data_IF_344676976064
#
_entry.id   IF_344676976064
#
_cell.length_a   1.000
_cell.length_b   1.000
_cell.length_c   1.000
_cell.angle_alpha   90.00
_cell.angle_beta   90.00
_cell.angle_gamma   90.00
#
_symmetry.space_group_name_H-M   'P 1'
#
loop_
_entity.id
_entity.type
_entity.pdbx_description
1 polymer ?
#
# COMPACT_ATOMS: atom_id res chain seq x y z
N UNK A 1 36.63 13.42 -10.66
CA UNK A 1 36.19 12.07 -10.00
C UNK A 1 35.85 11.32 -10.91
N UNK A 2 36.69 10.15 -11.52
CA UNK A 2 36.42 9.34 -12.26
C UNK A 2 35.53 8.21 -12.14
N UNK A 3 35.36 7.52 -12.93
CA UNK A 3 34.03 6.46 -12.62
C UNK A 3 34.05 5.13 -11.73
N UNK A 4 35.26 4.84 -11.55
CA UNK A 4 35.25 3.62 -10.46
C UNK A 4 35.41 4.49 -9.07
N UNK A 5 35.44 6.18 -8.64
CA UNK A 5 35.49 6.70 -7.75
C UNK A 5 33.63 7.42 -7.33
N UNK A 6 33.20 7.41 -9.02
CA UNK A 6 32.00 8.20 -8.37
C UNK A 6 31.24 6.73 -8.24
N UNK A 7 30.94 5.22 -8.84
CA UNK A 7 30.74 4.62 -8.58
C UNK A 7 31.14 4.13 -6.95
N UNK A 8 32.28 3.80 -7.14
CA UNK A 8 32.54 3.39 -5.46
C UNK A 8 32.01 4.47 -4.43
N UNK A 9 31.80 5.40 -4.58
CA UNK A 9 31.12 6.15 -3.63
C UNK A 9 29.58 6.24 -3.79
N UNK A 10 28.88 5.90 -4.18
CA UNK A 10 27.17 5.42 -4.88
C UNK A 10 26.85 4.41 -4.55
N UNK A 11 27.69 3.24 -4.05
CA UNK A 11 28.21 1.99 -3.88
C UNK A 11 28.17 2.01 -2.40
N UNK A 12 28.88 3.10 -1.62
CA UNK A 12 29.34 2.76 -0.65
C UNK A 12 30.60 1.51 -0.22
N UNK A 13 31.21 1.30 -1.84
CA UNK A 13 31.83 0.03 -1.92
C UNK A 13 33.46 0.68 -2.23
N UNK A 14 34.73 0.00 -2.15
CA UNK A 14 35.90 0.44 -2.42
C UNK A 14 36.05 0.16 -4.03
N UNK A 15 36.75 1.51 -4.04
CA UNK A 15 37.25 1.67 -5.92
C UNK A 15 38.35 0.74 -6.29
N UNK A 16 38.53 0.01 -5.87
CA UNK A 16 40.07 -1.07 -5.93
C UNK A 16 38.71 -2.12 -6.77
N UNK A 17 37.73 -2.82 -5.36
CA UNK A 17 36.88 -3.49 -5.95
C UNK A 17 36.09 -3.69 -7.21
N UNK A 18 35.95 -2.10 -7.59
CA UNK A 18 35.13 -1.65 -8.54
C UNK A 18 36.09 -1.78 -9.61
N UNK A 19 37.46 -1.66 -10.03
CA UNK A 19 38.28 -1.66 -10.44
C UNK A 19 38.31 -3.43 -10.93
N UNK A 20 38.63 -3.93 -10.04
CA UNK A 20 39.04 -5.60 -10.58
C UNK A 20 37.35 -6.29 -10.74
N UNK A 21 36.03 -5.80 -10.39
CA UNK A 21 34.73 -6.24 -11.04
C UNK A 21 34.61 -6.14 -12.31
N UNK A 22 35.12 -4.83 -12.93
CA UNK A 22 35.36 -4.65 -13.96
C UNK A 22 36.23 -5.53 -15.36
N UNK A 23 37.79 -5.50 -13.97
CA UNK A 23 38.49 -6.27 -15.21
C UNK A 23 38.31 -7.77 -15.40
N UNK A 24 37.30 -8.60 -14.29
CA UNK A 24 37.11 -9.84 -13.98
C UNK A 24 36.16 -10.19 -15.32
N UNK A 25 34.80 -9.29 -15.46
CA UNK A 25 33.74 -9.50 -16.75
C UNK A 25 34.75 -9.06 -17.75
N UNK A 26 35.26 -8.24 -18.26
CA UNK A 26 36.46 -7.57 -19.18
C UNK A 26 36.64 -8.96 -19.52
N UNK A 27 37.57 -10.06 -19.53
CA UNK A 27 38.27 -11.37 -18.99
C UNK A 27 37.06 -12.15 -19.60
N UNK A 28 36.27 -12.19 -19.20
CA UNK A 28 34.95 -12.92 -19.65
C UNK A 28 34.10 -12.84 -21.07
N UNK A 29 33.68 -11.37 -20.67
CA UNK A 29 32.76 -10.41 -22.27
C UNK A 29 33.69 -10.23 -23.14
N UNK A 30 34.99 -9.82 -23.13
CA UNK A 30 35.43 -9.06 -23.91
C UNK A 30 35.51 -7.51 -23.94
N UNK A 31 34.64 -6.87 -23.00
CA UNK A 31 33.80 -5.99 -23.23
C UNK A 31 34.69 -5.05 -21.89
N UNK A 32 35.02 -3.68 -22.40
CA UNK A 32 35.83 -2.85 -21.37
C UNK A 32 35.08 -1.61 -21.45
N UNK A 33 35.40 -0.69 -20.77
CA UNK A 33 34.58 0.78 -20.72
C UNK A 33 33.47 0.86 -19.89
N UNK A 34 32.99 -0.04 -19.15
CA UNK A 34 31.69 -0.32 -18.85
C UNK A 34 31.12 0.99 -17.70
N UNK A 35 32.27 0.69 -16.63
CA UNK A 35 32.27 1.49 -15.98
C UNK A 35 31.84 3.18 -16.23
N UNK A 36 32.59 3.45 -17.25
CA UNK A 36 32.76 4.84 -17.75
C UNK A 36 30.95 5.49 -18.62
N UNK A 37 30.93 4.05 -19.24
CA UNK A 37 29.64 4.17 -19.68
C UNK A 37 28.47 4.20 -19.53
N UNK A 38 28.53 3.67 -17.80
CA UNK A 38 27.25 3.28 -16.78
C UNK A 38 26.89 4.79 -16.68
N UNK A 39 28.29 5.63 -16.16
CA UNK A 39 28.79 6.49 -15.27
C UNK A 39 28.21 7.45 -16.05
N UNK A 40 28.19 7.94 -17.22
CA UNK A 40 27.86 8.44 -18.77
C UNK A 40 26.34 8.82 -18.68
N UNK A 41 25.87 7.30 -19.42
CA UNK A 41 24.28 7.42 -19.19
C UNK A 41 23.46 7.29 -17.74
N UNK A 42 23.74 6.93 -16.47
CA UNK A 42 23.67 7.81 -15.08
C UNK A 42 23.53 9.06 -15.21
N UNK A 43 24.44 9.81 -16.27
CA UNK A 43 24.58 11.09 -15.77
C UNK A 43 23.56 11.92 -17.08
N UNK A 44 23.56 11.56 -17.87
CA UNK A 44 22.76 11.89 -18.97
C UNK A 44 21.14 11.69 -18.40
N UNK A 45 20.62 10.48 -17.50
CA UNK A 45 19.53 10.03 -17.09
C UNK A 45 19.00 11.19 -15.80
N UNK A 46 19.98 11.58 -15.00
CA UNK A 46 19.83 12.47 -13.75
C UNK A 46 19.43 13.78 -14.75
N UNK A 47 20.66 14.52 -15.84
CA UNK A 47 20.05 15.37 -16.38
C UNK A 47 18.75 15.55 -16.86
N UNK A 48 18.10 14.80 -17.79
CA UNK A 48 16.87 14.44 -18.37
C UNK A 48 15.88 14.67 -16.87
N UNK A 49 15.96 13.68 -16.29
CA UNK A 49 15.08 13.65 -14.93
C UNK A 49 14.98 14.90 -14.29
N UNK A 50 16.30 15.31 -13.96
CA UNK A 50 16.09 17.02 -13.43
C UNK A 50 15.39 17.99 -13.97
N UNK A 51 15.88 18.44 -15.56
CA UNK A 51 14.68 19.21 -16.63
C UNK A 51 13.31 18.73 -16.50
N UNK A 52 13.29 17.50 -16.27
CA UNK A 52 11.51 16.94 -16.18
C UNK A 52 10.99 17.66 -15.15
N UNK A 53 11.63 17.76 -14.26
CA UNK A 53 11.54 18.59 -13.05
C UNK A 53 11.33 19.95 -12.59
N UNK A 54 12.23 20.39 -14.28
CA UNK A 54 12.28 22.07 -13.72
C UNK A 54 13.16 22.51 -12.77
N UNK A 55 14.30 21.26 -12.48
CA UNK A 55 15.62 21.87 -11.91
C UNK A 55 16.53 21.72 -12.54
N UNK A 56 18.19 22.00 -12.20
CA UNK A 56 19.11 22.64 -13.17
C UNK A 56 20.04 21.54 -12.95
N UNK A 57 20.90 21.08 -13.35
CA UNK A 57 21.99 19.98 -13.22
C UNK A 57 22.83 19.88 -12.20
N UNK A 58 23.02 21.52 -11.68
CA UNK A 58 23.86 21.58 -10.65
C UNK A 58 22.69 21.53 -9.21
N UNK A 59 21.69 21.55 -9.20
CA UNK A 59 20.58 22.03 -8.34
C UNK A 59 20.95 21.10 -6.78
N UNK A 60 20.72 21.95 -5.82
CA UNK A 60 21.52 21.19 -4.76
C UNK A 60 19.66 20.02 -4.00
N UNK A 61 20.07 19.49 -3.35
CA UNK A 61 19.15 18.72 -2.29
C UNK A 61 17.89 19.21 -1.99
N UNK A 62 17.85 20.14 -1.46
CA UNK A 62 16.52 21.42 -1.25
C UNK A 62 16.14 21.59 -2.53
N UNK A 63 16.71 22.43 -3.09
CA UNK A 63 15.78 22.77 -4.89
C UNK A 63 15.57 21.58 -5.42
N UNK A 64 15.91 20.37 -5.48
CA UNK A 64 15.41 18.87 -5.75
C UNK A 64 14.54 18.19 -5.29
N UNK A 65 14.36 18.71 -3.74
CA UNK A 65 13.73 18.35 -2.98
C UNK A 65 12.39 19.25 -3.00
N UNK A 66 12.39 20.54 -2.89
CA UNK A 66 11.01 21.53 -3.44
C UNK A 66 10.29 21.23 -4.80
N UNK A 67 11.56 21.36 -5.44
CA UNK A 67 10.59 20.10 -7.17
C UNK A 67 10.02 19.41 -7.02
N UNK A 68 10.73 17.98 -6.49
CA UNK A 68 9.84 16.96 -6.13
C UNK A 68 8.63 17.51 -5.14
N UNK A 69 7.99 18.33 -4.06
CA UNK A 69 7.20 18.85 -4.14
C UNK A 69 6.01 19.02 -4.49
N UNK A 70 6.79 20.15 -5.71
CA UNK A 70 5.53 21.24 -6.30
C UNK A 70 5.06 19.94 -7.55
N UNK A 71 5.70 19.35 -7.74
CA UNK A 71 5.32 18.11 -9.04
C UNK A 71 4.69 17.90 -8.24
N UNK A 72 5.08 16.89 -7.61
CA UNK A 72 3.75 15.97 -6.40
C UNK A 72 2.22 16.71 -6.17
N UNK A 73 2.68 17.71 -6.16
CA UNK A 73 1.41 18.71 -5.82
C UNK A 73 0.35 19.21 -6.83
N UNK A 74 0.97 19.45 -8.11
CA UNK A 74 0.96 19.53 -9.71
C UNK A 74 0.06 17.64 -9.90
N UNK A 75 0.91 17.23 -9.56
CA UNK A 75 -0.22 15.91 -10.19
C UNK A 75 -1.16 15.76 -9.44
N UNK A 76 -0.68 15.79 -7.93
CA UNK A 76 -2.01 15.56 -7.45
C UNK A 76 -3.43 16.15 -7.33
N UNK A 77 -2.97 17.80 -7.53
CA UNK A 77 -4.31 18.40 -8.19
C UNK A 77 -4.49 17.54 -9.68
N UNK A 78 -4.07 17.52 -10.26
CA UNK A 78 -4.73 17.00 -11.50
C UNK A 78 -5.61 15.55 -11.44
N UNK A 79 -5.42 14.66 -10.71
CA UNK A 79 -6.06 13.42 -10.34
C UNK A 79 -6.80 13.77 -9.25
N UNK A 80 -7.43 15.13 -8.40
CA UNK A 80 -7.91 15.29 -7.48
C UNK A 80 -9.02 15.92 -8.51
N UNK A 81 -8.97 16.94 -9.31
CA UNK A 81 -9.95 17.45 -9.97
C UNK A 81 -10.72 15.95 -11.00
N UNK A 82 -9.93 14.98 -11.74
CA UNK A 82 -10.83 14.08 -12.53
C UNK A 82 -11.11 12.90 -11.73
N UNK A 83 -10.92 13.08 -10.33
CA UNK A 83 -11.74 12.19 -9.32
C UNK A 83 -12.75 12.74 -8.59
N UNK A 84 -13.10 14.49 -9.32
CA UNK A 84 -14.55 15.15 -8.66
C UNK A 84 -14.42 15.90 -7.78
N UNK A 85 -12.84 16.17 -7.14
CA UNK A 85 -12.59 16.95 -6.38
C UNK A 85 -13.12 16.33 -4.34
N UNK A 86 -12.60 15.08 -4.31
CA UNK A 86 -13.06 13.96 -2.90
C UNK A 86 -12.83 15.03 -1.81
N UNK A 87 -14.09 14.89 -0.69
CA UNK A 87 -13.56 14.79 0.42
C UNK A 87 -12.94 14.00 1.38
N UNK A 88 -12.00 13.43 1.49
CA UNK A 88 -10.83 12.28 2.35
C UNK A 88 -11.77 11.62 3.65
N UNK A 89 -12.92 12.64 4.25
CA UNK A 89 -13.36 12.75 5.56
C UNK A 89 -15.09 11.78 4.93
N UNK A 90 -15.84 11.88 3.67
CA UNK A 90 -16.77 11.35 3.55
C UNK A 90 -16.29 9.75 2.80
N UNK A 91 -17.44 9.16 3.27
CA UNK A 91 -17.00 7.47 3.39
C UNK A 91 -17.49 7.39 1.60
N UNK A 92 -18.49 7.86 1.29
CA UNK A 92 -18.40 7.89 -0.41
C UNK A 92 -17.61 8.20 -1.25
N UNK A 93 -16.96 9.56 -0.80
CA UNK A 93 -15.63 9.74 -1.34
C UNK A 93 -14.43 9.11 -1.93
N UNK A 94 -14.19 8.71 -0.65
CA UNK A 94 -13.29 7.13 -0.44
C UNK A 94 -13.35 6.41 -1.24
N UNK A 95 -14.92 5.91 -1.47
CA UNK A 95 -15.30 4.62 -1.59
C UNK A 95 -15.37 4.58 -3.05
N UNK A 96 -15.83 6.06 -3.58
CA UNK A 96 -15.33 6.41 -5.39
C UNK A 96 -13.66 6.16 -5.51
N UNK A 97 -12.96 6.42 -4.76
CA UNK A 97 -11.20 6.68 -4.83
C UNK A 97 -10.75 5.06 -5.11
N UNK A 98 -11.77 4.47 -4.18
CA UNK A 98 -11.26 2.94 -3.92
C UNK A 98 -11.48 2.15 -5.75
N UNK A 99 -12.98 2.38 -5.79
CA UNK A 99 -13.73 1.66 -6.99
C UNK A 99 -12.74 2.24 -8.07
N UNK A 100 -12.14 3.27 -8.90
CA UNK A 100 -11.74 4.32 -9.52
C UNK A 100 -10.30 3.49 -10.07
N UNK A 101 -9.42 3.09 -8.56
CA UNK A 101 -8.45 2.29 -8.36
C UNK A 101 -8.60 0.70 -8.56
N UNK A 102 -9.77 0.19 -8.27
CA UNK A 102 -10.25 -1.00 -8.71
C UNK A 102 -10.31 -1.09 -10.11
N UNK A 103 -10.97 -0.70 -10.46
CA UNK A 103 -11.18 -0.36 -12.19
C UNK A 103 -10.23 0.06 -13.57
N UNK A 104 -8.79 0.79 -12.43
CA UNK A 104 -7.67 0.33 -13.28
C UNK A 104 -7.02 -0.03 -12.85
N UNK A 105 -6.78 -1.46 -11.94
CA UNK A 105 -6.27 -2.41 -12.01
C UNK A 105 -6.66 -3.53 -12.33
N UNK A 106 -8.40 -3.18 -12.84
CA UNK A 106 -9.53 -4.11 -12.83
C UNK A 106 -8.66 -5.82 -12.27
N UNK A 107 -8.77 -6.15 -11.54
CA UNK A 107 -7.39 -7.55 -10.85
C UNK A 107 -8.18 -8.52 -10.93
N UNK A 108 -7.72 -9.77 -11.73
CA UNK A 108 -8.19 -11.17 -11.49
C UNK A 108 -9.00 -11.62 -10.24
N UNK A 109 -10.18 -12.36 -10.50
CA UNK A 109 -10.90 -13.39 -9.41
C UNK A 109 -9.72 -13.72 -7.79
N UNK A 110 -10.03 -14.06 -7.38
CA UNK A 110 -9.22 -14.11 -6.12
C UNK A 110 -9.59 -15.89 -5.04
N UNK A 111 -9.05 -16.53 -4.82
CA UNK A 111 -9.23 -17.25 -3.71
C UNK A 111 -9.73 -17.07 -2.47
N UNK A 112 -10.64 -16.71 -2.06
CA UNK A 112 -10.59 -15.84 -0.35
C UNK A 112 -11.36 -16.53 0.05
N UNK A 113 -11.42 -16.84 1.77
CA UNK A 113 -12.11 -17.12 2.52
C UNK A 113 -13.73 -17.09 2.34
N UNK A 114 -14.64 -18.13 2.55
CA UNK A 114 -16.01 -17.43 2.04
C UNK A 114 -16.54 -16.67 3.37
N UNK A 115 -17.48 -16.09 3.22
CA UNK A 115 -18.14 -15.44 4.10
C UNK A 115 -18.70 -15.75 5.22
N UNK A 116 -19.67 -17.03 5.11
CA UNK A 116 -19.63 -17.78 6.08
C UNK A 116 -18.84 -18.72 6.94
N UNK A 117 -17.47 -18.89 6.58
CA UNK A 117 -16.53 -19.01 7.42
C UNK A 117 -16.02 -18.45 8.34
N UNK A 118 -15.87 -16.86 7.77
CA UNK A 118 -15.85 -15.46 8.53
C UNK A 118 -16.61 -15.79 9.43
N UNK A 119 -18.11 -15.81 9.55
CA UNK A 119 -18.74 -15.56 10.39
C UNK A 119 -18.45 -16.56 11.40
N UNK A 120 -18.64 -17.85 11.31
CA UNK A 120 -18.35 -19.15 12.07
C UNK A 120 -17.15 -18.62 13.30
N UNK A 121 -16.02 -17.98 12.45
CA UNK A 121 -14.75 -17.66 13.22
C UNK A 121 -15.28 -16.64 14.22
N UNK A 122 -15.74 -15.40 13.84
CA UNK A 122 -16.13 -14.21 14.70
C UNK A 122 -17.54 -14.85 16.21
N UNK A 123 -18.15 -16.26 15.72
CA UNK A 123 -18.69 -16.68 16.12
C UNK A 123 -17.86 -17.61 17.60
N UNK A 124 -16.98 -17.72 17.42
CA UNK A 124 -16.33 -19.22 17.57
C UNK A 124 -15.26 -18.25 18.54
N UNK A 125 -15.07 -17.26 18.60
CA UNK A 125 -13.99 -16.13 18.99
C UNK A 125 -14.47 -14.71 18.95
N UNK A 126 -15.34 -14.26 19.86
CA UNK A 126 -16.01 -12.98 19.97
C UNK A 126 -15.14 -11.85 20.09
N UNK A 127 -15.45 -10.86 19.04
CA UNK A 127 -14.47 -9.94 19.36
C UNK A 127 -14.76 -8.80 20.56
N UNK A 128 -14.82 -8.97 21.54
CA UNK A 128 -15.23 -8.43 22.66
C UNK A 128 -15.43 -7.37 22.51
N UNK A 129 -13.79 -6.16 22.68
CA UNK A 129 -13.64 -4.68 22.36
C UNK A 129 -14.75 -4.32 20.99
N UNK A 130 -14.47 -4.74 19.98
CA UNK A 130 -15.73 -4.70 18.89
C UNK A 130 -17.00 -4.57 19.16
N UNK A 131 -17.51 -5.48 19.86
CA UNK A 131 -18.83 -5.54 20.57
C UNK A 131 -19.48 -4.27 21.40
N UNK A 132 -18.26 -4.71 22.53
CA UNK A 132 -18.35 -2.74 22.97
C UNK A 132 -18.50 -2.00 22.67
N UNK A 133 -17.71 -1.60 21.73
CA UNK A 133 -17.36 -0.76 21.14
C UNK A 133 -19.23 -0.04 20.30
N UNK A 134 -19.61 -1.31 19.55
CA UNK A 134 -20.66 -0.78 18.78
C UNK A 134 -22.06 -1.26 19.58
N UNK A 135 -21.77 -1.32 20.95
CA UNK A 135 -23.07 -1.68 22.13
C UNK A 135 -23.99 -2.80 21.77
N UNK A 136 -22.99 -4.35 21.49
CA UNK A 136 -23.87 -5.57 21.00
C UNK A 136 -23.61 -6.40 22.36
N UNK A 137 -24.48 -7.07 22.70
CA UNK A 137 -24.53 -8.02 23.57
C UNK A 137 -24.03 -10.09 22.76
N UNK A 138 -24.21 -9.45 21.63
CA UNK A 138 -23.94 -11.03 21.07
C UNK A 138 -23.12 -10.95 19.33
N UNK A 139 -23.22 -11.90 18.93
CA UNK A 139 -22.27 -11.88 18.27
C UNK A 139 -23.28 -11.57 16.92
N UNK A 140 -24.09 -12.92 17.44
CA UNK A 140 -25.47 -12.75 16.01
C UNK A 140 -26.03 -11.47 15.94
N UNK A 141 -26.52 -10.82 16.54
CA UNK A 141 -26.86 -9.41 16.69
C UNK A 141 -26.24 -8.48 16.05
N UNK A 142 -24.75 -8.55 16.23
CA UNK A 142 -24.31 -7.67 15.80
C UNK A 142 -24.13 -7.99 14.38
N UNK A 143 -23.57 -9.16 13.59
CA UNK A 143 -23.65 -10.05 12.54
C UNK A 143 -24.57 -9.43 11.65
N UNK A 144 -25.81 -9.34 12.09
CA UNK A 144 -27.43 -8.78 11.47
C UNK A 144 -27.45 -7.34 11.31
N UNK A 145 -26.67 -7.00 11.78
CA UNK A 145 -27.01 -5.56 12.04
C UNK A 145 -25.42 -4.47 11.04
N UNK A 146 -24.72 -5.27 11.05
CA UNK A 146 -23.34 -4.83 10.54
C UNK A 146 -22.71 -5.50 9.82
N UNK A 147 -22.04 -4.88 8.60
CA UNK A 147 -21.27 -5.08 7.22
C UNK A 147 -20.07 -5.93 8.09
N UNK A 148 -19.80 -7.59 7.35
CA UNK A 148 -19.35 -8.52 8.05
C UNK A 148 -17.72 -7.89 7.50
N UNK A 149 -17.75 -7.12 6.92
CA UNK A 149 -16.26 -7.16 5.81
C UNK A 149 -15.55 -5.66 7.13
N UNK A 150 -16.70 -4.75 7.09
CA UNK A 150 -16.33 -3.42 8.10
C UNK A 150 -16.01 -3.84 9.09
N UNK A 151 -16.54 -4.99 10.30
CA UNK A 151 -16.21 -5.63 11.23
C UNK A 151 -15.15 -6.19 11.75
N UNK A 152 -14.35 -7.16 10.62
CA UNK A 152 -13.46 -7.77 10.36
C UNK A 152 -12.33 -6.64 9.89
N UNK A 153 -12.37 -5.73 8.81
CA UNK A 153 -11.41 -4.50 9.07
C UNK A 153 -11.25 -3.91 10.62
N UNK A 154 -12.18 -3.60 11.23
CA UNK A 154 -11.71 -2.51 12.31
C UNK A 154 -11.10 -4.05 13.62
N UNK A 155 -11.32 -5.19 13.32
CA UNK A 155 -10.57 -6.23 14.29
C UNK A 155 -8.91 -5.44 14.83
N UNK A 156 -8.91 -5.06 13.38
CA UNK A 156 -7.02 -4.64 13.58
C UNK A 156 -6.65 -3.56 14.32
N UNK A 157 -7.58 -2.67 14.21
CA UNK A 157 -7.35 -1.62 15.26
C UNK A 157 -8.25 -0.75 16.52
N UNK A 158 -9.26 -1.97 16.90
CA UNK A 158 -10.01 -2.05 18.03
C UNK A 158 -9.34 -3.55 18.90
N UNK A 159 -9.23 -4.58 18.24
CA UNK A 159 -9.05 -5.84 19.37
C UNK A 159 -7.54 -5.66 19.96
N UNK A 160 -6.93 -5.58 18.62
CA UNK A 160 -5.19 -5.33 19.13
C UNK A 160 -4.68 -6.42 18.58
N UNK A 161 -3.41 -6.39 18.59
CA UNK A 161 -2.35 -7.27 18.27
C UNK A 161 -2.57 -9.22 19.06
N UNK A 162 -2.17 -8.64 20.06
CA UNK A 162 -2.00 -9.88 21.41
C UNK A 162 -3.37 -11.12 21.21
N UNK A 163 -4.33 -10.24 20.97
CA UNK A 163 -5.83 -11.22 21.03
C UNK A 163 -5.51 -11.93 19.52
N UNK A 164 -5.68 -10.99 18.69
CA UNK A 164 -5.89 -11.43 16.66
C UNK A 164 -4.86 -12.22 16.79
N UNK A 165 -3.53 -12.42 17.04
CA UNK A 165 -2.01 -13.21 17.21
C UNK A 165 -2.44 -14.46 18.06
N UNK A 166 -2.62 -14.43 19.29
CA UNK A 166 -3.24 -15.26 20.58
C UNK A 166 -4.23 -15.98 20.51
N UNK A 167 -5.17 -15.52 19.88
CA UNK A 167 -6.20 -16.24 19.86
C UNK A 167 -6.79 -16.02 18.46
N UNK A 168 -7.30 -15.16 17.91
CA UNK A 168 -8.86 -15.03 16.50
C UNK A 168 -7.49 -16.02 15.30
N UNK A 169 -6.73 -15.28 15.62
CA UNK A 169 -5.61 -16.63 14.28
C UNK A 169 -5.61 -18.03 14.16
N UNK A 170 -5.55 -18.39 15.09
CA UNK A 170 -5.07 -20.11 15.66
C UNK A 170 -6.02 -20.47 14.84
N UNK A 171 -7.31 -20.21 15.22
CA UNK A 171 -8.71 -20.62 14.21
C UNK A 171 -8.51 -20.90 12.14
N UNK A 172 -7.10 -20.09 11.87
CA UNK A 172 -7.19 -20.46 10.79
C UNK A 172 -6.28 -21.73 10.18
N UNK A 173 -5.86 -22.29 11.41
CA UNK A 173 -4.59 -23.42 10.90
C UNK A 173 -5.53 -24.63 11.09
N UNK A 174 -7.23 -24.65 11.09
CA UNK A 174 -7.81 -25.88 10.79
C UNK A 174 -8.78 -25.50 9.41
N UNK A 175 -7.98 -24.63 8.49
CA UNK A 175 -8.73 -24.07 7.14
C UNK A 175 -8.69 -25.10 6.32
N UNK A 176 -9.30 -25.58 5.18
CA UNK A 176 -9.29 -26.76 4.60
C UNK A 176 -9.74 -25.89 3.27
N UNK A 177 -9.10 -26.33 2.57
CA UNK A 177 -9.53 -25.88 0.70
C UNK A 177 -10.76 -25.27 0.03
N UNK A 178 -11.46 -26.56 0.93
CA UNK A 178 -13.27 -26.45 0.79
C UNK A 178 -14.06 -24.75 1.01
N UNK A 179 -13.19 -24.35 2.61
CA UNK A 179 -13.65 -22.98 3.29
C UNK A 179 -13.44 -21.63 2.38
N UNK A 180 -12.72 -22.45 0.83
CA UNK A 180 -12.44 -20.84 0.25
C UNK A 180 -13.11 -20.93 -1.03
N UNK A 181 -13.28 -19.89 -1.79
CA UNK A 181 -14.09 -19.70 -2.90
C UNK A 181 -13.64 -18.53 -4.01
N UNK A 182 -13.57 -18.70 -4.85
CA UNK A 182 -12.96 -18.03 -6.25
C UNK A 182 -14.25 -16.17 -6.21
N UNK A 183 -13.84 -15.25 -5.80
CA UNK A 183 -14.83 -14.25 -5.91
C UNK A 183 -13.65 -13.12 -6.50
N UNK A 184 -14.55 -12.32 -6.63
CA UNK A 184 -13.79 -10.80 -7.13
C UNK A 184 -13.62 -10.04 -5.63
N UNK A 185 -11.94 -9.24 -5.98
CA UNK A 185 -11.71 -8.29 -4.72
C UNK A 185 -12.52 -7.27 -4.51
N UNK A 186 -13.32 -7.00 -3.35
CA UNK A 186 -14.15 -6.04 -2.95
C UNK A 186 -12.97 -4.59 -2.21
N UNK A 187 -13.41 -3.49 -2.71
CA UNK A 187 -13.18 -2.56 -2.10
C UNK A 187 -14.15 -1.74 -1.01
N UNK A 188 -13.78 -0.96 -0.24
CA UNK A 188 -14.68 -1.19 0.94
C UNK A 188 -14.12 0.80 2.03
N UNK A 189 -15.09 1.65 1.82
CA UNK A 189 -14.50 3.07 2.50
C UNK A 189 -15.35 2.66 3.76
N UNK A 190 -14.51 2.73 5.04
CA UNK A 190 -14.68 2.42 6.49
C UNK A 190 -16.40 3.12 6.65
N UNK A 191 -17.34 2.88 7.87
CA UNK A 191 -18.31 3.97 7.75
C UNK A 191 -17.69 4.97 8.74
N UNK A 192 -18.37 6.24 9.04
CA UNK A 192 -17.73 6.86 9.95
C UNK A 192 -17.94 6.41 11.36
N UNK A 193 -18.40 5.22 11.95
CA UNK A 193 -18.77 4.77 13.09
C UNK A 193 -16.80 4.40 13.69
N UNK A 194 -16.50 4.18 12.95
CA UNK A 194 -14.79 3.90 13.13
C UNK A 194 -14.00 4.97 13.56
N UNK A 195 -14.33 6.19 12.74
CA UNK A 195 -12.98 7.29 12.60
C UNK A 195 -12.70 7.29 14.36
N UNK A 196 -13.23 7.44 15.24
CA UNK A 196 -12.18 7.77 16.37
C UNK A 196 -11.48 6.32 16.31
N UNK A 197 -11.61 5.40 16.50
CA UNK A 197 -10.92 3.87 16.97
C UNK A 197 -9.58 3.97 15.73
N UNK A 198 -9.84 4.47 14.56
CA UNK A 198 -9.03 4.18 13.25
C UNK A 198 -7.96 5.27 13.14
N UNK A 199 -8.16 6.69 14.23
CA UNK A 199 -7.40 7.42 14.09
C UNK A 199 -6.36 7.15 14.78
N UNK A 200 -6.24 6.69 15.70
CA UNK A 200 -5.35 5.95 16.40
C UNK A 200 -4.02 4.88 14.91
N UNK A 201 -5.16 4.51 14.58
CA UNK A 201 -4.35 3.35 13.74
C UNK A 201 -3.51 4.34 12.47
N UNK A 202 -4.05 5.02 12.27
CA UNK A 202 -3.82 5.95 10.78
C UNK A 202 -2.52 6.83 11.16
N UNK A 203 -2.82 7.06 12.56
CA UNK A 203 -1.57 8.07 12.96
C UNK A 203 -0.37 7.25 12.92
N UNK A 204 -0.66 6.04 13.64
CA UNK A 204 0.61 5.14 13.90
C UNK A 204 1.00 4.83 12.72
N UNK A 205 0.29 4.31 11.27
CA UNK A 205 0.39 4.17 9.83
C UNK A 205 1.14 4.92 9.24
N UNK A 206 0.66 6.04 9.58
CA UNK A 206 0.85 7.05 8.17
C UNK A 206 0.36 6.79 7.13
N UNK A 207 -0.33 5.76 7.01
CA UNK A 207 -1.35 5.54 5.45
C UNK A 207 -2.60 5.40 6.17
N UNK A 208 -3.62 5.69 5.36
CA UNK A 208 -5.34 5.34 5.79
C UNK A 208 -5.85 3.78 4.70
N UNK A 209 -5.05 3.11 4.02
CA UNK A 209 -5.56 2.10 3.25
C UNK A 209 -4.75 1.20 3.58
N UNK A 210 -5.69 -0.06 4.14
CA UNK A 210 -5.01 -1.74 4.13
C UNK A 210 -6.19 -2.87 3.67
N UNK A 211 -5.64 -3.47 4.19
CA UNK A 211 -6.44 -5.16 3.27
C UNK A 211 -6.69 -6.59 3.53
N UNK A 212 -7.65 -7.22 4.21
CA UNK A 212 -7.91 -8.52 4.44
C UNK A 212 -7.70 -9.07 2.99
N UNK A 213 -6.51 -10.19 2.99
CA UNK A 213 -5.82 -10.69 2.12
C UNK A 213 -6.91 -12.19 2.12
N UNK A 214 -7.07 -12.98 3.38
CA UNK A 214 -7.71 -13.69 3.54
C UNK A 214 -9.64 -13.58 2.78
N UNK A 215 -9.76 -12.43 3.24
CA UNK A 215 -11.35 -11.79 2.59
C UNK A 215 -11.64 -11.03 0.92
N UNK A 216 -9.99 -11.36 0.92
CA UNK A 216 -10.07 -10.58 -0.73
C UNK A 216 -11.08 -9.07 -0.74
N UNK A 217 -10.23 -8.23 0.51
CA UNK A 217 -10.89 -6.64 0.79
C UNK A 217 -9.84 -5.78 0.96
N UNK A 218 -10.05 -5.05 -0.08
CA UNK A 218 -9.05 -3.52 0.66
C UNK A 218 -9.97 -2.72 1.01
N UNK A 219 -9.51 -1.91 1.72
CA UNK A 219 -10.12 -0.48 2.64
C UNK A 219 -9.60 0.17 2.84
N UNK A 220 -10.25 1.30 2.93
CA UNK A 220 -10.02 2.63 2.87
C UNK A 220 -10.32 3.36 4.33
N UNK A 221 -9.49 3.89 4.97
CA UNK A 221 -10.14 4.52 6.58
C UNK A 221 -10.47 5.97 5.99
N UNK A 222 -11.56 6.92 6.44
CA UNK A 222 -11.93 7.97 5.76
C UNK A 222 -11.27 8.72 6.55
N UNK A 223 -10.15 9.46 6.30
CA UNK A 223 -8.80 10.18 7.20
C UNK A 223 -8.44 11.56 6.33
N UNK A 224 -8.21 12.55 6.94
CA UNK A 224 -7.42 13.69 6.26
C UNK A 224 -5.96 13.83 6.80
N UNK A 225 -4.95 13.22 6.45
CA UNK A 225 -3.48 13.69 6.74
C UNK A 225 -3.55 14.89 6.87
N UNK A 226 -3.42 15.55 5.34
CA UNK A 226 -2.79 17.02 5.60
C UNK A 226 -1.53 17.15 5.34
N UNK A 227 -0.96 15.97 4.51
CA UNK A 227 0.34 15.98 3.48
C UNK A 227 -0.01 16.10 1.79
N UNK A 228 1.22 17.06 1.77
CA UNK A 228 1.15 17.12 0.23
C UNK A 228 1.22 15.57 -0.74
N UNK A 229 0.27 15.75 -1.63
CA UNK A 229 0.38 14.25 -2.46
C UNK A 229 0.15 13.58 -1.64
N UNK A 230 -1.36 13.61 -0.61
CA UNK A 230 -2.29 13.15 0.04
C UNK A 230 -3.08 12.18 -1.10
N UNK A 231 -3.70 12.11 -1.81
CA UNK A 231 -4.55 11.86 -2.66
C UNK A 231 -3.98 10.63 -3.88
N UNK A 232 -2.41 11.53 -4.19
CA UNK A 232 -1.79 10.47 -5.28
C UNK A 232 -1.23 9.54 -4.17
N UNK A 233 -1.09 9.51 -3.01
CA UNK A 233 -0.51 8.28 -2.33
C UNK A 233 -1.42 7.76 -1.67
N UNK A 234 -2.51 8.16 -1.70
CA UNK A 234 -3.54 6.60 -1.72
C UNK A 234 -4.29 5.93 -2.41
N UNK A 235 -4.48 6.75 -3.82
CA UNK A 235 -4.77 6.42 -4.97
C UNK A 235 -3.71 5.29 -5.63
N UNK A 236 -2.25 5.83 -5.40
CA UNK A 236 -1.46 4.71 -5.56
C UNK A 236 -1.06 3.74 -4.58
N UNK A 237 -1.68 3.94 -3.61
CA UNK A 237 -1.42 2.75 -2.63
C UNK A 237 -3.05 2.03 -2.48
N UNK A 238 -4.20 2.30 -3.15
CA UNK A 238 -5.00 1.74 -3.46
C UNK A 238 -4.83 0.71 -4.61
N UNK A 239 -4.51 0.98 -5.76
CA UNK A 239 -3.47 0.85 -6.93
C UNK A 239 -2.59 -0.74 -6.73
N UNK A 240 -1.72 -0.32 -6.05
CA UNK A 240 -0.65 -1.35 -5.43
C UNK A 240 -1.27 -2.16 -4.48
N UNK A 241 -2.02 -1.78 -3.64
CA UNK A 241 -2.79 -3.03 -2.92
C UNK A 241 -3.76 -3.77 -3.71
N UNK A 242 -4.50 -3.06 -4.05
CA UNK A 242 -5.62 -4.07 -5.02
C UNK A 242 -4.51 -5.19 -5.96
N UNK A 243 -4.25 -4.56 -6.69
CA UNK A 243 -3.21 -5.48 -7.53
C UNK A 243 -2.13 -6.66 -7.06
N UNK A 244 -2.00 -6.31 -6.13
CA UNK A 244 -1.44 -7.24 -5.52
C UNK A 244 -2.28 -8.35 -4.43
N UNK A 245 -3.39 -7.73 -4.31
CA UNK A 245 -4.35 -8.73 -3.45
C UNK A 245 -5.40 -10.26 -4.24
N UNK A 246 -4.97 -10.41 -5.54
CA UNK A 246 -5.48 -10.86 -6.40
C UNK A 246 -4.54 -12.01 -6.62
N UNK A 247 -2.65 -11.96 -6.21
CA UNK A 247 -2.06 -13.07 -6.44
C UNK A 247 -2.18 -14.41 -4.90
N UNK A 248 -2.99 -14.53 -4.44
CA UNK A 248 -2.77 -15.75 -4.02
C UNK A 248 -3.56 -16.50 -4.76
N UNK A 249 -3.41 -16.87 -5.73
CA UNK A 249 -3.53 -18.19 -6.74
C UNK A 249 -2.43 -18.53 -8.09
N UNK A 250 -1.09 -18.29 -7.72
CA UNK A 250 0.14 -18.64 -8.31
C UNK A 250 1.67 -18.58 -7.64
N UNK A 251 1.03 -19.54 -6.48
CA UNK A 251 2.77 -19.82 -6.20
C UNK A 251 2.21 -22.15 -6.10
#
# INVERSE_FOLDING_TARGET
>A
MNAYEKIAKILRADKDYVLGLEKRFAGVTGKTFIMEAIVQENEELMKDRLLRLGATENADAKEIYKALIAKIESDDRLIFRALGNPNFKAVGDCQRIAEAAKKIVSPPRGFFLKLEKAREFLMKEPPRRVMEFLGYRTVETMLQKEDLLEVYSALRFVEGSEWLNGVFFKQYEALKPEDFEEREIQVRALSEKWSEESEKFVAKKRHNISHLKELGVVFVIPALLGISGELLRMFSGSITVVGRSAIFGER
#
